data_IF_245141681039
#
_entry.id   IF_245141681039
#
_cell.length_a   1.000
_cell.length_b   1.000
_cell.length_c   1.000
_cell.angle_alpha   90.00
_cell.angle_beta   90.00
_cell.angle_gamma   90.00
#
_symmetry.space_group_name_H-M   'P 1'
#
loop_
_entity.id
_entity.type
_entity.pdbx_description
1 polymer ?
#
# COMPACT_ATOMS: atom_id res chain seq x y z
N UNK A 1 -5.10 -10.32 -12.73
CA UNK A 1 -6.27 -10.23 -11.48
C UNK A 1 -7.33 -9.66 -12.00
N UNK A 2 -8.35 -9.47 -12.33
CA UNK A 2 -9.47 -7.98 -12.43
C UNK A 2 -9.62 -7.06 -10.87
N UNK A 3 -8.51 -5.78 -11.51
CA UNK A 3 -8.66 -4.99 -10.54
C UNK A 3 -9.83 -4.70 -9.14
N UNK A 4 -10.89 -4.84 -9.16
CA UNK A 4 -11.54 -5.02 -8.49
C UNK A 4 -11.44 -6.31 -7.10
N UNK A 5 -10.59 -7.09 -7.13
CA UNK A 5 -10.33 -8.18 -6.45
C UNK A 5 -9.14 -7.85 -5.49
N UNK A 6 -8.17 -6.93 -6.11
CA UNK A 6 -7.16 -6.01 -5.35
C UNK A 6 -7.99 -5.19 -4.62
N UNK A 7 -8.49 -4.27 -5.20
CA UNK A 7 -9.29 -3.13 -4.57
C UNK A 7 -9.92 -3.17 -3.33
N UNK A 8 -10.85 -4.43 -3.44
CA UNK A 8 -11.49 -5.47 -2.58
C UNK A 8 -10.81 -6.03 -1.21
N UNK A 9 -9.55 -6.47 -1.47
CA UNK A 9 -8.93 -7.02 -0.63
C UNK A 9 -8.01 -5.67 0.13
N UNK A 10 -7.63 -4.97 -0.64
CA UNK A 10 -7.34 -4.10 0.19
C UNK A 10 -8.10 -3.36 0.67
N UNK A 11 -8.92 -3.01 0.77
CA UNK A 11 -10.62 -2.43 1.53
C UNK A 11 -10.43 -3.32 3.04
N UNK A 12 -10.68 -4.55 2.69
CA UNK A 12 -11.15 -5.71 4.00
C UNK A 12 -9.73 -5.63 4.62
N UNK A 13 -8.54 -5.13 4.32
CA UNK A 13 -7.40 -5.08 5.15
C UNK A 13 -7.03 -3.99 5.72
N UNK A 14 -7.76 -2.72 4.94
CA UNK A 14 -7.31 -1.30 5.64
C UNK A 14 -8.75 -1.70 7.28
N UNK A 15 -9.54 -2.09 6.59
CA UNK A 15 -10.76 -1.95 7.69
C UNK A 15 -10.21 -3.05 9.15
N UNK A 16 -9.97 -4.34 8.53
CA UNK A 16 -9.77 -5.11 9.80
C UNK A 16 -8.33 -4.57 10.48
N UNK A 17 -7.66 -3.56 9.87
CA UNK A 17 -6.62 -2.81 10.82
C UNK A 17 -7.01 -1.50 11.42
N UNK A 18 -8.01 -1.12 11.10
CA UNK A 18 -8.81 -0.10 11.63
C UNK A 18 -9.80 -0.88 13.16
N UNK A 19 -10.17 -1.78 12.84
CA UNK A 19 -10.67 -2.25 14.01
C UNK A 19 -9.61 -2.74 15.05
N UNK A 20 -8.59 -3.57 14.42
CA UNK A 20 -7.71 -3.63 14.95
C UNK A 20 -6.88 -2.45 16.12
N UNK A 21 -6.57 -1.71 15.56
CA UNK A 21 -6.25 -0.30 16.54
C UNK A 21 -7.38 -0.13 17.18
N UNK A 22 -8.30 0.23 16.65
CA UNK A 22 -9.68 0.59 17.47
C UNK A 22 -9.82 -0.02 19.15
N UNK A 23 -9.98 -1.37 18.82
CA UNK A 23 -9.96 -2.36 19.46
C UNK A 23 -9.07 -2.49 21.10
N UNK A 24 -7.66 -1.91 20.56
CA UNK A 24 -6.30 -2.06 21.63
C UNK A 24 -6.30 -0.66 22.19
N UNK A 25 -7.24 1.26 21.45
CA UNK A 25 -7.02 1.70 21.76
C UNK A 25 -8.27 1.79 22.81
N UNK A 26 -9.21 1.51 22.80
CA UNK A 26 -10.60 1.24 23.76
C UNK A 26 -10.17 0.43 25.27
N UNK A 27 -9.51 -0.83 24.82
CA UNK A 27 -8.98 -1.23 26.00
C UNK A 27 -7.97 -0.48 26.79
N UNK A 28 -6.79 0.60 26.20
CA UNK A 28 -5.88 0.98 26.87
C UNK A 28 -6.22 2.62 27.49
N UNK A 29 -7.18 3.08 26.62
CA UNK A 29 -7.23 4.46 26.54
C UNK A 29 -8.30 4.88 27.47
N UNK A 30 -9.52 4.14 27.59
CA UNK A 30 -10.46 4.25 28.36
C UNK A 30 -10.65 3.04 29.73
N UNK A 31 -10.45 3.78 31.16
CA UNK A 31 -10.37 3.13 32.44
C UNK A 31 -11.95 2.55 32.85
N UNK A 32 -12.90 2.76 32.36
CA UNK A 32 -14.14 2.21 31.90
C UNK A 32 -14.77 2.32 30.46
N UNK A 33 -14.60 0.81 30.48
CA UNK A 33 -14.73 0.26 29.04
C UNK A 33 -16.76 0.27 29.26
N UNK A 34 -17.40 0.60 28.53
CA UNK A 34 -18.21 0.84 28.09
C UNK A 34 -19.00 -0.90 27.31
N UNK A 35 -18.02 -1.92 26.81
CA UNK A 35 -18.00 -3.18 26.32
C UNK A 35 -17.11 -4.26 27.07
N UNK A 36 -17.36 -5.13 27.38
CA UNK A 36 -16.71 -6.36 28.21
C UNK A 36 -15.14 -6.33 27.02
N UNK A 37 -13.84 -5.59 28.20
CA UNK A 37 -12.97 -6.06 28.20
C UNK A 37 -12.52 -7.52 27.31
N UNK A 38 -13.11 -8.76 27.73
CA UNK A 38 -13.28 -9.69 27.00
C UNK A 38 -13.50 -10.39 25.32
N UNK A 39 -14.39 -9.40 25.18
CA UNK A 39 -14.79 -8.84 23.97
C UNK A 39 -14.18 -8.54 22.79
N UNK A 40 -13.48 -7.30 23.40
CA UNK A 40 -12.53 -6.76 22.70
C UNK A 40 -11.41 -7.05 22.57
N UNK A 41 -10.85 -7.72 23.30
CA UNK A 41 -9.70 -9.07 22.95
C UNK A 41 -9.57 -9.78 22.33
N UNK A 42 -11.30 -10.53 22.16
CA UNK A 42 -11.42 -11.51 20.92
C UNK A 42 -11.83 -10.94 19.72
N UNK A 43 -12.09 -9.33 19.74
CA UNK A 43 -12.18 -9.16 18.37
C UNK A 43 -10.86 -8.22 18.08
N UNK A 44 -10.05 -7.43 18.91
CA UNK A 44 -8.46 -7.46 18.47
C UNK A 44 -7.42 -8.74 18.34
N UNK A 45 -8.03 -9.90 18.73
CA UNK A 45 -7.31 -11.10 18.17
C UNK A 45 -7.90 -11.61 16.67
N UNK A 46 -8.72 -11.53 16.74
CA UNK A 46 -9.21 -12.18 15.60
C UNK A 46 -9.16 -10.81 14.21
N UNK A 47 -9.65 -9.80 14.11
CA UNK A 47 -9.40 -8.54 13.27
C UNK A 47 -7.68 -8.85 12.97
N UNK A 48 -6.81 -9.03 14.00
CA UNK A 48 -5.25 -9.34 13.85
C UNK A 48 -4.95 -10.53 13.13
N UNK A 49 -5.11 -11.70 13.38
CA UNK A 49 -5.26 -13.03 12.51
C UNK A 49 -5.76 -12.58 10.86
N UNK A 50 -7.06 -11.78 10.73
CA UNK A 50 -7.31 -11.72 9.52
C UNK A 50 -6.33 -10.67 9.01
N UNK A 51 -5.64 -9.77 9.63
CA UNK A 51 -4.83 -8.78 8.85
C UNK A 51 -3.47 -9.32 8.64
N UNK A 52 -3.11 -10.33 8.98
CA UNK A 52 -1.89 -11.05 8.89
C UNK A 52 -2.16 -11.88 7.60
N UNK A 53 -3.45 -12.87 7.54
CA UNK A 53 -3.69 -13.60 6.48
C UNK A 53 -3.57 -12.83 5.11
N UNK A 54 -4.18 -11.58 5.14
CA UNK A 54 -4.35 -10.54 3.87
C UNK A 54 -2.99 -10.08 3.34
N UNK A 55 -2.45 -9.97 4.70
CA UNK A 55 -1.21 -9.12 4.37
C UNK A 55 -0.35 -10.24 3.88
N UNK A 56 -0.01 -11.56 4.01
CA UNK A 56 0.52 -12.63 3.44
C UNK A 56 -0.55 -12.75 1.82
N UNK A 57 -1.63 -12.76 1.64
CA UNK A 57 -2.15 -12.85 0.59
C UNK A 57 -1.78 -12.09 -0.62
N UNK A 58 -1.88 -10.97 -0.08
CA UNK A 58 -1.50 -9.78 -0.92
C UNK A 58 0.00 -9.56 -1.17
N UNK A 59 1.21 -10.01 -0.44
CA UNK A 59 2.45 -10.14 -0.76
C UNK A 59 3.07 -11.30 -1.73
N UNK A 60 2.28 -12.33 -1.46
CA UNK A 60 2.39 -13.59 -2.71
C UNK A 60 2.27 -13.13 -3.88
N UNK A 61 0.55 -12.50 -4.00
CA UNK A 61 0.20 -11.54 -5.09
C UNK A 61 1.12 -10.86 -5.91
N UNK A 62 1.73 -10.17 -4.99
CA UNK A 62 2.61 -9.12 -5.68
C UNK A 62 4.08 -9.57 -5.72
N UNK A 63 4.80 -10.53 -5.67
CA UNK A 63 5.65 -11.63 -5.99
C UNK A 63 5.54 -12.29 -7.12
N UNK A 64 4.08 -12.93 -7.14
CA UNK A 64 3.86 -13.34 -8.76
C UNK A 64 3.80 -12.16 -9.52
N UNK A 65 2.97 -11.14 -9.28
CA UNK A 65 3.25 -9.32 -10.04
C UNK A 65 4.50 -9.52 -10.68
N UNK A 66 5.41 -9.38 -9.86
CA UNK A 66 6.61 -8.89 -9.84
C UNK A 66 7.44 -10.16 -11.15
N UNK A 67 7.41 -10.98 -10.90
CA UNK A 67 8.15 -12.36 -11.81
C UNK A 67 7.05 -11.82 -13.19
N UNK A 68 6.24 -11.03 -13.23
CA UNK A 68 5.99 -11.13 -14.62
C UNK A 68 6.84 -9.83 -15.60
N UNK A 69 7.16 -9.09 -14.66
CA UNK A 69 7.46 -7.66 -15.32
C UNK A 69 9.17 -7.68 -16.03
N UNK A 70 9.45 -7.78 -16.96
CA UNK A 70 10.22 -8.04 -18.25
C UNK A 70 11.26 -6.62 -18.39
N UNK A 71 10.74 -5.49 -17.77
CA UNK A 71 10.95 -4.47 -17.69
C UNK A 71 10.92 -3.58 -16.69
N UNK A 72 12.11 -2.42 -16.64
CA UNK A 72 12.22 -1.64 -15.06
C UNK A 72 10.94 -1.43 -14.47
N UNK A 73 10.84 -1.82 -13.30
CA UNK A 73 9.85 -1.05 -12.37
C UNK A 73 9.48 0.34 -12.48
N UNK A 74 8.33 0.82 -12.42
CA UNK A 74 8.17 2.43 -11.98
C UNK A 74 8.59 2.55 -10.80
N UNK A 75 8.99 4.25 -10.15
CA UNK A 75 9.10 4.53 -9.19
C UNK A 75 8.12 4.05 -7.77
N UNK A 76 7.00 4.25 -8.32
CA UNK A 76 5.83 3.91 -7.22
C UNK A 76 5.69 2.18 -6.87
N UNK A 77 6.07 1.37 -7.94
CA UNK A 77 5.95 0.37 -7.55
C UNK A 77 7.10 -0.34 -6.68
N UNK A 78 8.56 0.95 -6.95
CA UNK A 78 9.55 0.49 -6.09
C UNK A 78 9.46 0.83 -4.57
N UNK A 79 8.56 1.86 -4.62
CA UNK A 79 8.21 2.39 -3.17
C UNK A 79 7.00 1.41 -2.24
N UNK A 80 6.25 0.53 -3.72
CA UNK A 80 5.39 0.21 -2.79
C UNK A 80 6.01 -1.44 -2.44
N UNK A 81 6.77 -1.92 -3.26
CA UNK A 81 7.62 -3.33 -2.57
C UNK A 81 8.75 -3.02 -1.47
N UNK A 82 9.07 -1.96 -1.21
CA UNK A 82 10.07 -1.06 -0.12
C UNK A 82 8.88 -1.27 1.07
N UNK A 83 7.93 -0.74 1.11
CA UNK A 83 6.79 -0.57 1.74
C UNK A 83 6.35 -2.07 2.50
N UNK A 84 6.49 -2.81 1.42
CA UNK A 84 5.95 -4.44 1.64
C UNK A 84 6.81 -5.25 2.21
N UNK A 85 7.83 -4.88 1.82
CA UNK A 85 9.10 -5.66 2.78
C UNK A 85 9.41 -5.35 4.05
N UNK A 86 9.60 -3.99 4.11
CA UNK A 86 9.58 -3.57 5.26
C UNK A 86 8.82 -3.71 6.26
N UNK A 87 7.33 -3.77 6.22
CA UNK A 87 6.18 -4.27 7.27
C UNK A 87 6.48 -5.91 7.10
N UNK A 88 7.08 -6.54 6.70
CA UNK A 88 7.10 -7.81 6.99
C UNK A 88 7.96 -7.95 8.42
N UNK A 89 9.34 -7.87 8.72
CA UNK A 89 9.79 -7.65 9.77
C UNK A 89 9.49 -7.06 11.26
N UNK A 90 8.71 -6.08 10.76
CA UNK A 90 7.93 -5.58 12.03
C UNK A 90 6.58 -6.58 12.23
N UNK A 91 5.92 -6.93 11.52
CA UNK A 91 4.66 -7.78 11.53
C UNK A 91 5.54 -9.41 12.47
N UNK A 92 6.29 -9.48 11.75
CA UNK A 92 7.11 -10.95 12.78
C UNK A 92 6.97 -10.74 14.23
N UNK A 93 8.05 -9.72 14.43
CA UNK A 93 8.76 -8.41 15.73
C UNK A 93 7.26 -8.30 16.87
N UNK A 94 5.83 -7.79 16.37
CA UNK A 94 4.89 -8.28 16.61
C UNK A 94 4.28 -9.61 17.22
N UNK A 95 4.47 -10.45 16.47
CA UNK A 95 3.99 -11.71 16.30
C UNK A 95 4.82 -11.94 18.00
N UNK A 96 6.48 -12.52 17.50
CA UNK A 96 6.97 -12.43 18.42
C UNK A 96 6.75 -11.88 20.15
N UNK A 97 6.92 -10.64 19.90
CA UNK A 97 6.63 -9.99 20.85
C UNK A 97 5.44 -10.21 21.54
N UNK A 98 4.02 -10.32 20.72
CA UNK A 98 2.70 -10.83 21.78
C UNK A 98 2.97 -12.27 21.99
N UNK A 99 3.75 -13.49 21.22
CA UNK A 99 3.33 -14.55 22.19
C UNK A 99 4.67 -14.88 23.19
N UNK A 100 5.95 -14.06 23.06
CA UNK A 100 7.54 -14.47 24.34
C UNK A 100 7.65 -13.62 25.09
N UNK A 101 7.16 -12.25 24.49
CA UNK A 101 7.78 -11.21 25.99
C UNK A 101 6.29 -10.42 26.38
N UNK A 102 5.88 -11.05 27.43
CA UNK A 102 4.68 -10.73 28.37
C UNK A 102 5.00 -9.01 28.81
N UNK A 103 5.75 -8.86 28.91
CA UNK A 103 6.64 -7.67 29.67
C UNK A 103 6.32 -6.41 28.47
N UNK A 104 6.81 -6.63 27.27
CA UNK A 104 6.68 -6.06 26.22
C UNK A 104 5.32 -5.46 25.88
N UNK A 105 4.21 -5.56 26.63
CA UNK A 105 2.87 -5.34 26.10
C UNK A 105 2.96 -3.69 26.01
N UNK A 106 3.24 -3.00 26.90
CA UNK A 106 3.12 -1.81 26.84
C UNK A 106 3.45 -1.05 25.35
N UNK A 107 4.23 -1.70 24.70
CA UNK A 107 5.01 -1.23 23.28
C UNK A 107 3.95 -1.97 22.03
N UNK A 108 3.08 -3.01 22.35
CA UNK A 108 2.26 -3.41 21.54
C UNK A 108 1.11 -2.47 20.87
N UNK A 109 1.30 -1.19 21.76
CA UNK A 109 0.28 -0.77 21.01
C UNK A 109 1.13 0.33 19.54
N UNK A 110 1.84 0.33 20.33
CA UNK A 110 3.16 1.40 19.18
C UNK A 110 3.04 -0.13 17.82
N UNK A 111 3.50 -0.95 17.95
CA UNK A 111 3.66 -1.88 16.63
C UNK A 111 2.76 -2.04 16.33
N UNK A 112 1.40 -1.81 16.62
CA UNK A 112 0.49 -2.13 15.96
C UNK A 112 -0.73 -0.60 15.06
N UNK A 113 0.19 0.53 15.58
CA UNK A 113 -0.44 1.74 15.21
C UNK A 113 0.53 1.91 13.71
N UNK A 114 2.38 1.66 13.65
CA UNK A 114 2.94 1.50 12.93
C UNK A 114 2.44 0.39 11.69
N UNK A 115 1.89 -0.61 12.06
CA UNK A 115 1.72 -1.36 10.67
C UNK A 115 0.51 -1.41 10.22
N UNK A 116 -0.84 -0.29 11.16
CA UNK A 116 -1.90 0.02 10.60
C UNK A 116 -1.56 1.32 9.35
N UNK A 117 -0.51 2.28 9.74
CA UNK A 117 0.43 3.10 9.02
C UNK A 117 1.11 3.03 7.81
N UNK A 118 1.81 1.65 7.83
CA UNK A 118 2.33 1.14 6.47
C UNK A 118 1.51 0.65 5.71
N UNK A 119 0.61 -0.27 6.31
CA UNK A 119 -0.56 -0.97 5.79
C UNK A 119 -1.17 -0.15 5.03
N UNK A 120 -1.68 0.81 5.13
CA UNK A 120 -2.68 1.79 5.20
C UNK A 120 -2.07 2.38 3.58
N UNK A 121 -0.68 3.08 4.12
CA UNK A 121 0.44 3.54 2.82
C UNK A 121 0.41 2.58 1.79
N UNK A 122 0.89 1.13 2.43
CA UNK A 122 1.23 0.11 1.07
C UNK A 122 -0.42 0.05 0.20
N UNK A 123 -1.55 0.18 0.51
CA UNK A 123 -2.84 -0.01 0.13
C UNK A 123 -3.43 1.92 -0.36
N UNK A 124 -3.29 2.58 0.02
CA UNK A 124 -3.64 3.88 -0.44
C UNK A 124 -2.69 4.30 -2.02
N UNK A 125 -1.22 3.52 -1.63
CA UNK A 125 -0.66 4.16 -3.24
C UNK A 125 -1.34 3.37 -4.36
N UNK A 126 -1.73 2.09 -4.51
CA UNK A 126 -2.42 1.23 -5.40
C UNK A 126 -3.79 1.22 -5.60
N UNK A 127 -4.63 1.00 -4.28
CA UNK A 127 -6.30 0.80 -4.68
C UNK A 127 -6.52 2.46 -4.43
N UNK A 128 -5.82 3.62 -3.60
CA UNK A 128 -6.13 5.09 -3.83
C UNK A 128 -6.24 5.52 -4.86
N UNK A 129 -5.03 5.40 -5.64
CA UNK A 129 -5.06 5.93 -6.96
C UNK A 129 -5.81 5.66 -7.89
N UNK A 130 -6.68 4.44 -7.78
CA UNK A 130 -7.94 3.85 -8.95
C UNK A 130 -8.82 4.34 -8.67
N UNK A 131 -8.83 3.95 -7.08
CA UNK A 131 -10.23 4.79 -6.47
C UNK A 131 -10.21 5.97 -7.46
N UNK A 132 -9.31 7.13 -6.77
CA UNK A 132 -9.33 8.68 -7.45
C UNK A 132 -9.47 8.89 -8.98
N UNK A 133 -8.71 8.14 -9.70
CA UNK A 133 -9.15 7.90 -11.26
C UNK A 133 -10.39 7.42 -11.45
N UNK A 134 -10.94 6.67 -10.74
CA UNK A 134 -12.22 6.43 -11.27
C UNK A 134 -13.55 6.81 -10.94
N UNK A 135 -13.63 7.58 -9.66
CA UNK A 135 -14.33 8.89 -9.10
C UNK A 135 -14.21 10.45 -9.25
N UNK A 136 -12.71 10.84 -9.17
CA UNK A 136 -12.26 12.24 -9.72
C UNK A 136 -12.16 12.18 -11.37
N UNK A 137 -12.15 11.40 -12.28
CA UNK A 137 -12.08 11.55 -13.81
C UNK A 137 -10.37 11.88 -13.87
N UNK A 138 -9.71 11.76 -12.73
CA UNK A 138 -7.78 12.22 -12.92
C UNK A 138 -7.60 10.88 -13.77
N UNK A 139 -7.80 10.80 -15.24
CA UNK A 139 -7.36 10.03 -16.53
C UNK A 139 -5.58 10.61 -16.13
N UNK A 140 -4.57 10.20 -16.63
CA UNK A 140 -3.41 10.17 -17.02
C UNK A 140 -3.79 11.02 -18.34
N UNK A 141 -2.99 11.93 -18.53
CA UNK A 141 -3.50 12.77 -19.70
C UNK A 141 -3.95 11.96 -20.85
N UNK A 142 -5.09 12.05 -20.99
CA UNK A 142 -5.72 11.30 -22.19
C UNK A 142 -5.14 11.55 -23.66
N UNK A 143 -4.71 10.28 -23.98
CA UNK A 143 -3.73 10.45 -25.64
C UNK A 143 -4.44 11.00 -26.74
N UNK A 144 -5.98 11.53 -26.93
CA UNK A 144 -7.18 11.79 -27.24
C UNK A 144 -7.17 13.27 -26.98
N UNK A 145 -6.73 13.71 -25.90
CA UNK A 145 -6.64 14.99 -24.97
C UNK A 145 -5.43 15.25 -25.51
N UNK A 146 -4.23 15.30 -25.47
CA UNK A 146 -3.05 15.34 -26.26
C UNK A 146 -3.30 15.31 -27.82
N UNK A 147 -3.36 14.65 -28.49
CA UNK A 147 -3.75 14.19 -30.08
C UNK A 147 -4.93 15.44 -30.09
N UNK A 148 -6.13 16.26 -29.51
CA UNK A 148 -7.08 16.61 -29.35
C UNK A 148 -6.22 18.62 -29.50
N UNK A 149 -5.62 18.92 -28.33
CA UNK A 149 -4.64 20.07 -28.13
C UNK A 149 -3.63 20.15 -28.81
N UNK A 150 -3.05 19.00 -28.94
CA UNK A 150 -1.42 19.62 -29.73
C UNK A 150 -1.07 19.28 -30.75
N UNK A 151 -2.08 18.31 -31.70
CA UNK A 151 -2.25 18.61 -33.32
C UNK A 151 -2.57 19.56 -33.83
N UNK A 152 -3.22 20.44 -33.33
CA UNK A 152 -3.42 21.90 -34.03
C UNK A 152 -2.37 23.07 -34.20
N UNK A 153 -1.18 22.71 -33.16
CA UNK A 153 -0.34 23.41 -32.91
C UNK A 153 0.87 23.02 -33.88
N UNK A 154 1.12 21.45 -33.40
CA UNK A 154 2.44 20.55 -33.99
C UNK A 154 2.11 19.41 -34.49
N UNK A 155 3.15 18.95 -35.68
CA UNK A 155 2.51 17.48 -35.42
C UNK A 155 2.63 16.42 -34.67
N UNK A 156 2.23 15.12 -34.37
CA UNK A 156 2.00 14.45 -33.29
C UNK A 156 3.60 14.03 -32.89
N UNK A 157 4.02 13.59 -34.14
CA UNK A 157 5.58 13.16 -34.15
C UNK A 157 6.30 14.04 -32.77
N UNK A 158 6.29 15.39 -33.05
CA UNK A 158 6.95 16.55 -32.20
C UNK A 158 6.36 16.32 -30.74
N UNK A 159 5.14 16.11 -30.87
CA UNK A 159 4.71 16.25 -29.31
C UNK A 159 5.12 14.98 -28.10
N UNK A 160 4.89 13.58 -29.40
CA UNK A 160 5.24 12.67 -28.66
C UNK A 160 7.01 12.29 -28.33
N UNK A 161 7.93 13.29 -29.32
CA UNK A 161 9.19 13.17 -29.27
C UNK A 161 10.00 13.75 -27.92
N UNK A 162 9.15 14.96 -28.09
CA UNK A 162 10.05 15.42 -26.31
C UNK A 162 9.45 14.38 -25.26
N UNK A 163 8.55 13.92 -24.81
CA UNK A 163 8.30 13.09 -24.48
C UNK A 163 9.11 11.84 -23.85
N UNK A 164 9.18 11.22 -25.20
CA UNK A 164 10.19 10.29 -25.17
C UNK A 164 11.61 10.98 -25.09
N UNK A 165 11.96 11.66 -25.47
CA UNK A 165 13.45 12.52 -25.31
C UNK A 165 13.08 12.68 -23.43
N UNK A 166 12.21 13.42 -22.81
CA UNK A 166 12.60 13.58 -21.54
C UNK A 166 12.95 12.14 -20.42
N UNK A 167 12.27 11.30 -21.16
CA UNK A 167 12.15 9.71 -20.87
C UNK A 167 13.87 9.07 -21.42
N UNK A 168 14.60 9.70 -22.43
CA UNK A 168 15.72 9.19 -22.84
C UNK A 168 16.44 10.19 -22.20
N UNK A 169 16.59 11.23 -21.85
CA UNK A 169 17.19 12.13 -20.95
C UNK A 169 17.65 11.65 -19.52
N UNK A 170 16.33 11.19 -19.06
CA UNK A 170 16.33 10.18 -17.78
C UNK A 170 16.70 8.86 -18.10
N UNK A 171 17.41 8.48 -19.05
CA UNK A 171 17.68 7.11 -19.15
C UNK A 171 19.49 7.27 -18.71
N UNK A 172 19.33 8.17 -19.74
CA UNK A 172 21.53 8.98 -19.65
C UNK A 172 21.77 9.71 -18.66
N UNK A 173 21.31 10.20 -17.44
CA UNK A 173 21.20 10.64 -16.75
C UNK A 173 21.66 9.32 -15.45
N UNK A 174 20.76 8.56 -15.85
CA UNK A 174 21.10 7.09 -14.76
C UNK A 174 22.09 6.45 -15.42
N UNK A 175 22.93 6.27 -16.32
CA UNK A 175 24.06 5.82 -16.63
C UNK A 175 25.11 6.66 -16.31
N UNK A 176 25.12 7.98 -16.04
CA UNK A 176 26.17 8.56 -15.36
C UNK A 176 26.51 8.27 -14.11
N UNK A 177 25.25 8.16 -12.94
CA UNK A 177 25.42 7.99 -11.59
C UNK A 177 26.15 6.61 -11.45
N UNK A 178 26.42 5.67 -12.62
CA UNK A 178 27.08 4.70 -12.44
C UNK A 178 28.34 4.00 -13.08
N UNK A 179 29.04 4.84 -13.70
CA UNK A 179 30.50 4.94 -13.59
C UNK A 179 30.96 5.97 -12.35
#
# INVERSE_FOLDING_TARGET
>A
MPPMITTLLGFVFVLAGIISVYTMLEIRGRPQLTLDSRVLIKIHKNSGYIFVLLYIVVLILMIIKLRNYKVGLSPLANIHILLAVATFPILVIKVVAARVYKKLSAQLLFFGVLLFVLGFSLNGITGGYYLLQTTMGISSPNKSLVEKKCSRCHPLEKAYSTVVLSQRSQREGKNFLLT
#
